data_IF_678415784202
#
_entry.id   IF_678415784202
#
_cell.length_a   1.000
_cell.length_b   1.000
_cell.length_c   1.000
_cell.angle_alpha   90.00
_cell.angle_beta   90.00
_cell.angle_gamma   90.00
#
_symmetry.space_group_name_H-M   'P 1'
#
loop_
_entity.id
_entity.type
_entity.pdbx_description
1 polymer ?
#
# COMPACT_ATOMS: atom_id res chain seq x y z
N UNK A 1 19.10 -5.93 8.81
CA UNK A 1 20.01 -4.99 9.09
C UNK A 1 19.49 -4.06 7.97
N UNK A 2 19.11 -2.63 8.10
CA UNK A 2 18.41 -2.23 7.04
C UNK A 2 19.76 -1.40 5.77
N UNK A 3 20.92 -1.76 6.45
CA UNK A 3 22.23 -1.58 5.33
C UNK A 3 22.22 -2.49 4.29
N UNK A 4 22.01 -3.50 4.22
CA UNK A 4 21.82 -4.64 3.32
C UNK A 4 21.30 -4.55 2.13
N UNK A 5 20.51 -3.38 1.81
CA UNK A 5 20.31 -3.03 0.78
C UNK A 5 20.97 -2.11 0.10
N UNK A 6 21.03 -1.75 -1.02
CA UNK A 6 22.29 -0.94 -1.91
C UNK A 6 21.74 0.36 -1.75
N UNK A 7 21.12 1.21 -0.89
CA UNK A 7 20.03 2.36 -0.62
C UNK A 7 21.53 3.66 0.64
N UNK A 8 21.48 4.60 -0.40
CA UNK A 8 21.68 5.74 -0.45
C UNK A 8 21.17 6.24 0.84
N UNK A 9 20.67 5.83 2.12
CA UNK A 9 20.39 6.39 3.30
C UNK A 9 20.98 7.79 3.75
N UNK A 10 21.96 8.06 3.47
CA UNK A 10 22.57 9.99 3.33
C UNK A 10 21.66 10.53 2.50
N UNK A 11 21.21 10.23 1.75
CA UNK A 11 20.16 11.10 0.69
C UNK A 11 18.55 10.99 1.21
N UNK A 12 18.25 9.97 2.43
CA UNK A 12 16.68 9.74 2.73
C UNK A 12 16.59 11.20 3.58
N UNK A 13 15.86 11.78 3.10
CA UNK A 13 15.03 13.26 3.97
C UNK A 13 14.53 13.07 4.58
N UNK A 14 12.66 11.76 4.63
CA UNK A 14 11.71 11.74 5.54
C UNK A 14 11.86 10.01 5.80
N UNK A 15 11.34 9.61 6.52
CA UNK A 15 10.69 8.24 6.95
C UNK A 15 9.21 8.66 6.75
N UNK A 16 8.07 7.88 6.29
CA UNK A 16 7.21 8.23 6.71
C UNK A 16 6.60 6.59 6.82
N UNK A 17 5.94 6.64 8.68
CA UNK A 17 5.05 5.36 9.26
C UNK A 17 3.85 5.46 9.24
N UNK A 18 3.37 4.07 9.60
CA UNK A 18 2.17 3.93 9.60
C UNK A 18 1.83 4.58 11.58
N UNK A 19 2.92 5.01 12.36
CA UNK A 19 2.48 5.57 13.54
C UNK A 19 2.05 4.02 14.37
N UNK A 20 2.28 2.97 14.15
CA UNK A 20 2.27 1.71 15.09
C UNK A 20 3.17 2.01 16.05
N UNK A 21 2.86 1.00 17.31
CA UNK A 21 4.45 1.12 18.40
C UNK A 21 4.88 0.12 17.72
N UNK A 22 4.96 -1.05 16.94
CA UNK A 22 5.95 -1.80 15.97
C UNK A 22 7.01 -0.76 15.32
N UNK A 23 6.31 0.30 14.39
CA UNK A 23 7.13 1.15 13.74
C UNK A 23 7.73 2.55 14.46
N UNK A 24 7.21 3.11 15.36
CA UNK A 24 7.66 4.33 16.19
C UNK A 24 8.24 3.83 17.82
N UNK A 25 8.80 3.16 17.94
CA UNK A 25 8.75 2.31 19.46
C UNK A 25 10.48 2.71 19.67
N UNK A 26 11.36 3.73 20.39
CA UNK A 26 12.35 3.63 20.81
C UNK A 26 13.27 2.58 20.56
N UNK A 27 13.10 1.48 21.10
CA UNK A 27 14.56 0.48 21.25
C UNK A 27 13.83 -0.57 20.05
N UNK A 28 12.85 -0.52 19.82
CA UNK A 28 12.14 -1.73 18.59
C UNK A 28 11.81 -1.18 17.64
N UNK A 29 11.45 -0.10 17.09
CA UNK A 29 10.71 0.69 16.25
C UNK A 29 11.38 0.50 15.42
N UNK A 30 11.03 0.07 14.00
CA UNK A 30 11.51 0.47 12.51
C UNK A 30 12.21 1.74 12.40
N UNK A 31 11.50 2.87 12.45
CA UNK A 31 11.69 4.43 12.33
C UNK A 31 12.63 4.63 13.22
N UNK A 32 13.14 4.15 14.16
CA UNK A 32 14.33 4.33 15.16
C UNK A 32 15.64 3.47 14.57
N UNK A 33 15.30 2.47 14.28
CA UNK A 33 16.21 1.70 13.61
C UNK A 33 17.06 2.01 11.92
N UNK A 34 15.98 2.79 11.31
CA UNK A 34 16.02 3.49 9.72
C UNK A 34 16.76 4.82 10.23
N UNK A 35 16.61 5.20 11.45
CA UNK A 35 17.35 6.85 11.50
C UNK A 35 18.78 6.71 12.32
N UNK A 36 18.83 5.23 12.77
CA UNK A 36 20.46 5.08 13.13
C UNK A 36 21.47 4.93 11.47
N UNK A 37 20.69 4.55 10.79
CA UNK A 37 21.38 4.39 9.18
C UNK A 37 21.16 6.15 8.46
N UNK A 38 19.96 6.42 8.84
CA UNK A 38 19.89 7.46 7.83
C UNK A 38 19.43 9.12 8.69
N UNK A 39 20.95 9.08 9.45
CA UNK A 39 20.80 10.12 10.61
C UNK A 39 20.03 11.51 10.37
N UNK A 40 19.85 11.52 8.98
CA UNK A 40 19.63 13.19 8.79
C UNK A 40 18.19 13.35 8.14
N UNK A 41 17.32 11.81 8.28
CA UNK A 41 16.23 11.87 7.61
C UNK A 41 14.99 12.20 9.00
N UNK A 42 14.38 13.19 8.38
CA UNK A 42 13.26 13.72 9.62
C UNK A 42 12.30 12.37 10.05
N UNK A 43 11.43 12.14 10.60
CA UNK A 43 10.09 10.92 9.92
C UNK A 43 8.85 11.72 10.52
N UNK A 44 8.26 11.39 9.34
CA UNK A 44 6.48 12.04 9.57
C UNK A 44 5.57 10.43 9.83
N UNK A 45 4.20 11.46 10.27
CA UNK A 45 3.43 9.81 10.50
C UNK A 45 2.93 9.77 9.63
N UNK A 46 2.21 8.13 8.78
CA UNK A 46 1.20 8.60 7.73
C UNK A 46 -0.35 8.88 8.04
N UNK A 47 -0.85 9.85 7.40
CA UNK A 47 -1.40 10.69 7.68
C UNK A 47 -3.00 9.61 7.03
N UNK A 48 -2.67 8.52 7.01
CA UNK A 48 -3.85 7.42 6.67
C UNK A 48 -4.62 7.09 8.00
N UNK A 49 -3.70 6.93 9.11
CA UNK A 49 -4.79 6.45 10.62
C UNK A 49 -5.69 8.07 10.72
N UNK A 50 -4.90 9.34 10.41
CA UNK A 50 -5.96 10.25 10.81
C UNK A 50 -6.90 10.89 9.26
N UNK A 51 -6.61 10.39 8.74
CA UNK A 51 -7.65 10.34 7.30
C UNK A 51 -9.07 9.24 7.63
N UNK A 52 -8.46 7.53 8.33
CA UNK A 52 -9.31 6.97 8.36
C UNK A 52 -9.99 6.94 9.53
N UNK A 53 -9.84 8.33 10.87
CA UNK A 53 -10.32 8.81 11.97
C UNK A 53 -11.35 9.84 11.07
N UNK A 54 -11.01 10.68 10.52
CA UNK A 54 -11.97 11.88 10.00
C UNK A 54 -12.87 11.00 8.98
N UNK A 55 -12.80 9.98 8.25
CA UNK A 55 -13.64 9.50 6.98
C UNK A 55 -14.98 8.49 8.27
N UNK A 56 -14.66 8.34 9.41
CA UNK A 56 -15.66 8.05 10.52
C UNK A 56 -16.38 9.23 10.87
N UNK A 57 -16.08 10.60 10.61
CA UNK A 57 -17.24 11.61 11.24
C UNK A 57 -17.43 12.14 9.77
N UNK A 58 -17.49 11.51 8.63
CA UNK A 58 -18.45 12.35 7.55
C UNK A 58 -19.64 12.36 7.88
N UNK A 59 -19.85 13.66 7.13
CA UNK A 59 -21.65 13.77 6.74
C UNK A 59 -22.19 13.12 6.65
N UNK A 60 -23.64 12.38 6.63
CA UNK A 60 -24.03 11.25 6.29
C UNK A 60 -24.37 11.13 4.33
N UNK A 61 -24.50 12.56 3.89
CA UNK A 61 -24.31 12.66 2.53
C UNK A 61 -23.15 11.82 1.91
N UNK A 62 -21.88 12.89 2.02
CA UNK A 62 -21.14 12.47 1.90
C UNK A 62 -20.27 10.78 2.24
N UNK A 63 -20.71 10.84 3.16
CA UNK A 63 -20.51 8.94 3.43
C UNK A 63 -21.51 7.96 2.40
N UNK A 64 -22.76 8.59 1.66
CA UNK A 64 -23.61 7.60 1.19
C UNK A 64 -23.27 7.84 -0.48
N UNK A 65 -22.81 9.44 -1.15
CA UNK A 65 -21.62 8.95 -2.61
C UNK A 65 -20.06 8.04 -2.18
N UNK A 66 -19.32 8.43 -1.06
CA UNK A 66 -18.49 7.50 -1.29
C UNK A 66 -18.90 6.47 -1.47
N UNK A 67 -19.54 5.59 -0.18
CA UNK A 67 -20.50 3.96 -0.16
C UNK A 67 -20.77 3.42 -1.85
N UNK A 68 -21.53 4.47 -2.20
CA UNK A 68 -21.75 4.57 -3.91
C UNK A 68 -20.63 4.04 -4.51
N UNK A 69 -19.47 5.06 -4.06
CA UNK A 69 -18.18 4.85 -5.46
C UNK A 69 -17.73 3.61 -5.33
N UNK A 70 -17.68 3.31 -4.36
CA UNK A 70 -17.02 2.21 -3.55
C UNK A 70 -17.58 0.95 -4.07
N UNK A 71 -19.01 0.54 -4.11
CA UNK A 71 -20.03 0.08 -4.88
C UNK A 71 -19.33 -0.46 -6.10
N UNK A 72 -19.46 0.72 -6.75
CA UNK A 72 -19.15 0.65 -8.11
C UNK A 72 -17.89 0.19 -8.22
N UNK A 73 -17.20 0.66 -7.99
CA UNK A 73 -15.61 0.12 -8.38
C UNK A 73 -15.38 -1.45 -7.86
N UNK A 74 -16.30 -1.97 -6.74
CA UNK A 74 -16.56 -3.41 -6.58
C UNK A 74 -17.14 -4.15 -7.63
N UNK A 75 -18.18 -3.40 -8.05
CA UNK A 75 -19.03 -4.03 -9.47
C UNK A 75 -18.15 -4.05 -10.52
N UNK A 76 -16.66 -2.99 -10.42
CA UNK A 76 -16.40 -3.44 -11.80
C UNK A 76 -14.89 -4.08 -11.86
N UNK A 77 -14.51 -4.48 -10.40
CA UNK A 77 -13.35 -4.80 -10.11
C UNK A 77 -13.86 -6.80 -10.34
N UNK A 78 -15.04 -6.81 -9.71
CA UNK A 78 -15.29 -8.05 -9.41
C UNK A 78 -15.48 -8.78 -10.93
N UNK A 79 -16.20 -8.70 -11.63
CA UNK A 79 -16.32 -9.05 -13.16
C UNK A 79 -14.48 -9.03 -14.08
N UNK A 80 -13.62 -7.90 -13.71
CA UNK A 80 -12.05 -7.88 -13.74
C UNK A 80 -11.64 -9.00 -13.22
N UNK A 81 -11.41 -9.34 -12.14
CA UNK A 81 -11.01 -10.05 -11.54
C UNK A 81 -11.46 -11.61 -12.04
N UNK A 82 -12.41 -11.94 -12.60
CA UNK A 82 -13.14 -13.46 -13.21
C UNK A 82 -12.64 -13.51 -14.59
N UNK A 83 -12.33 -12.12 -15.16
CA UNK A 83 -11.54 -12.38 -16.11
C UNK A 83 -10.70 -12.55 -16.69
N UNK A 84 -9.78 -11.97 -15.78
CA UNK A 84 -7.97 -12.22 -15.14
C UNK A 84 -7.81 -13.43 -15.38
N UNK A 85 -8.61 -14.32 -13.63
CA UNK A 85 -8.39 -15.53 -13.69
C UNK A 85 -8.84 -16.59 -15.16
N UNK A 86 -9.88 -15.85 -15.84
CA UNK A 86 -10.10 -17.06 -16.92
C UNK A 86 -9.22 -17.03 -17.76
N UNK A 87 -8.24 -16.12 -18.21
CA UNK A 87 -7.26 -15.53 -18.89
C UNK A 87 -5.76 -16.81 -18.68
N UNK A 88 -5.83 -16.34 -17.24
CA UNK A 88 -4.65 -16.90 -16.41
C UNK A 88 -4.76 -18.37 -16.61
N UNK A 89 -6.18 -18.99 -16.51
CA UNK A 89 -6.23 -20.45 -16.66
C UNK A 89 -5.77 -20.77 -18.14
N UNK A 90 -6.52 -20.06 -19.02
CA UNK A 90 -6.37 -20.29 -20.60
C UNK A 90 -5.10 -20.12 -21.44
N UNK A 91 -4.12 -19.08 -20.38
CA UNK A 91 -2.86 -18.87 -20.82
C UNK A 91 -2.05 -20.34 -20.49
N UNK A 92 -2.30 -20.80 -18.98
CA UNK A 92 -1.57 -21.48 -18.60
C UNK A 92 -1.58 -22.93 -18.93
N UNK A 93 -2.97 -23.59 -19.60
CA UNK A 93 -3.30 -24.39 -20.56
C UNK A 93 -2.96 -24.33 -22.02
N UNK A 94 -2.38 -23.37 -22.67
CA UNK A 94 -2.10 -22.72 -23.59
C UNK A 94 -0.11 -22.63 -23.94
N UNK A 95 -0.02 -23.11 -22.70
CA UNK A 95 1.68 -23.26 -22.80
C UNK A 95 2.44 -21.15 -22.42
N UNK A 96 1.83 -20.81 -22.20
CA UNK A 96 1.68 -19.23 -22.87
C UNK A 96 2.40 -18.50 -21.65
N UNK A 97 4.21 -18.59 -21.25
CA UNK A 97 4.31 -18.47 -19.80
C UNK A 97 4.66 -16.70 -19.72
N UNK A 98 4.58 -16.31 -21.22
CA UNK A 98 4.96 -14.31 -20.96
C UNK A 98 3.65 -13.56 -19.98
N UNK A 99 2.70 -14.35 -20.21
CA UNK A 99 1.27 -13.43 -20.02
C UNK A 99 1.39 -12.38 -18.16
N UNK A 100 2.32 -13.16 -17.44
CA UNK A 100 2.55 -12.85 -16.09
C UNK A 100 2.73 -11.36 -15.95
N UNK A 101 2.52 -10.27 -16.61
CA UNK A 101 3.17 -8.82 -16.98
C UNK A 101 1.70 -8.50 -17.26
N UNK A 102 1.04 -8.76 -17.78
CA UNK A 102 -0.49 -8.17 -18.45
C UNK A 102 -1.62 -8.58 -17.11
N UNK A 103 -0.93 -9.77 -16.42
CA UNK A 103 -2.08 -9.86 -14.88
C UNK A 103 -1.91 -9.31 -13.81
N UNK A 104 -0.32 -8.34 -13.77
CA UNK A 104 -0.14 -8.18 -12.38
C UNK A 104 -0.28 -6.65 -11.98
N UNK A 105 -1.02 -6.17 -13.46
CA UNK A 105 -1.71 -4.86 -12.67
C UNK A 105 -2.69 -4.78 -11.51
N UNK A 106 -3.07 -5.73 -11.36
CA UNK A 106 -3.65 -5.80 -10.29
C UNK A 106 -3.42 -5.52 -8.88
N UNK A 107 -3.48 -3.97 -8.65
CA UNK A 107 -3.97 -3.45 -7.43
C UNK A 107 -4.06 -4.14 -6.30
N UNK A 108 -3.09 -4.19 -5.14
CA UNK A 108 -3.54 -4.70 -3.91
C UNK A 108 -4.93 -3.88 -3.07
#
# INVERSE_FOLDING_TARGET
MYRKNDLEWDKCVNICSNGTVEMIGKVKGAVSRMKQVAKNATSSHYVMHRLCLTTRRLPQGLKLVLDGSVKIINHIKSPLHFIARSLQHTAGNLGMDHLYLVLHTEMR
#
